data_IF_524587971695
#
_entry.id   IF_524587971695
#
_cell.length_a   1.000
_cell.length_b   1.000
_cell.length_c   1.000
_cell.angle_alpha   90.00
_cell.angle_beta   90.00
_cell.angle_gamma   90.00
#
_symmetry.space_group_name_H-M   'P 1'
#
loop_
_entity.id
_entity.type
_entity.pdbx_description
1 polymer ?
#
# COMPACT_ATOMS: atom_id res chain seq x y z
N UNK A 1 -11.27 7.03 -26.37
CA UNK A 1 -11.61 5.23 -26.45
C UNK A 1 -11.57 5.07 -24.84
N UNK A 2 -12.38 4.36 -25.04
CA UNK A 2 -12.78 3.55 -23.49
C UNK A 2 -12.43 2.65 -23.05
N UNK A 3 -12.22 1.96 -22.06
CA UNK A 3 -11.93 0.61 -21.75
C UNK A 3 -13.12 0.29 -20.19
N UNK A 4 -12.87 -0.98 -20.51
CA UNK A 4 -13.94 -2.00 -19.98
C UNK A 4 -13.17 -2.95 -18.86
N UNK A 5 -13.02 -2.79 -17.57
CA UNK A 5 -12.10 -3.32 -16.90
C UNK A 5 -13.06 -4.26 -15.95
N UNK A 6 -12.20 -5.83 -15.70
CA UNK A 6 -12.59 -6.41 -15.03
C UNK A 6 -11.47 -6.08 -13.55
N UNK A 7 -11.48 -5.99 -12.28
CA UNK A 7 -10.62 -5.53 -11.24
C UNK A 7 -11.13 -6.40 -10.32
N UNK A 8 -10.42 -7.83 -10.13
CA UNK A 8 -10.58 -8.50 -8.92
C UNK A 8 -10.05 -8.40 -8.21
N UNK A 9 -10.08 -8.61 -6.81
CA UNK A 9 -9.46 -8.89 -5.24
C UNK A 9 -8.77 -10.18 -5.25
N UNK A 10 -7.86 -10.00 -4.88
CA UNK A 10 -7.09 -11.80 -4.74
C UNK A 10 -7.70 -12.20 -3.39
N UNK A 11 -8.66 -12.53 -3.03
CA UNK A 11 -9.10 -12.86 -2.15
C UNK A 11 -9.95 -14.44 -1.22
N UNK A 12 -10.15 -15.10 -0.95
CA UNK A 12 -10.86 -16.59 -0.28
C UNK A 12 -12.19 -16.21 -1.39
N UNK A 13 -13.16 -14.90 -0.87
CA UNK A 13 -14.44 -15.15 -1.59
C UNK A 13 -14.10 -14.15 -2.96
N UNK A 14 -15.23 -13.97 -3.80
CA UNK A 14 -15.18 -13.50 -4.70
C UNK A 14 -14.98 -12.12 -4.91
N UNK A 15 -14.25 -11.02 -5.09
CA UNK A 15 -14.85 -9.69 -4.92
C UNK A 15 -14.74 -9.07 -6.07
N UNK A 16 -15.17 -8.63 -7.02
CA UNK A 16 -14.57 -7.67 -8.13
C UNK A 16 -15.99 -6.69 -8.66
N UNK A 17 -15.52 -5.71 -9.20
CA UNK A 17 -15.65 -4.60 -9.98
C UNK A 17 -15.64 -4.52 -11.35
N UNK A 18 -16.68 -4.70 -12.56
CA UNK A 18 -16.47 -4.18 -13.48
C UNK A 18 -16.72 -2.75 -13.68
N UNK A 19 -15.88 -2.01 -14.04
CA UNK A 19 -15.75 -0.61 -14.23
C UNK A 19 -15.45 0.19 -16.36
N UNK A 20 -15.75 1.26 -16.28
CA UNK A 20 -15.89 1.97 -17.33
C UNK A 20 -14.72 2.85 -17.10
N UNK A 21 -13.54 3.33 -18.08
CA UNK A 21 -13.26 4.64 -17.70
C UNK A 21 -12.64 4.91 -18.94
N UNK A 22 -12.08 6.31 -19.04
CA UNK A 22 -11.74 7.05 -20.59
C UNK A 22 -9.89 6.24 -20.20
N UNK A 23 -9.58 5.90 -21.83
CA UNK A 23 -8.20 5.85 -21.99
C UNK A 23 -7.45 6.85 -21.92
N UNK A 24 -7.48 8.06 -22.09
CA UNK A 24 -6.58 9.37 -21.67
C UNK A 24 -6.74 9.19 -20.23
N UNK A 25 -7.61 9.03 -19.50
CA UNK A 25 -7.27 9.13 -17.61
C UNK A 25 -6.04 8.55 -17.44
N UNK A 26 -5.29 8.68 -16.76
CA UNK A 26 -4.07 8.59 -15.82
C UNK A 26 -4.50 7.31 -15.26
N UNK A 27 -3.26 6.82 -15.14
CA UNK A 27 -3.23 5.42 -14.39
C UNK A 27 -3.25 5.79 -12.53
N UNK A 28 -2.79 7.17 -12.22
CA UNK A 28 -3.26 7.60 -11.11
C UNK A 28 -4.70 7.67 -10.81
N UNK A 29 -5.38 8.21 -11.67
CA UNK A 29 -7.13 7.78 -11.55
C UNK A 29 -8.06 7.09 -11.99
N UNK A 30 -7.22 6.32 -12.58
CA UNK A 30 -7.53 4.61 -12.09
C UNK A 30 -7.08 4.19 -10.73
N UNK A 31 -5.70 4.46 -9.91
CA UNK A 31 -5.53 4.16 -8.70
C UNK A 31 -6.65 4.69 -7.69
N UNK A 32 -6.68 6.03 -7.73
CA UNK A 32 -8.07 6.85 -7.46
C UNK A 32 -9.17 6.13 -6.95
N UNK A 33 -9.75 5.98 -8.41
CA UNK A 33 -10.83 5.01 -8.08
C UNK A 33 -11.06 3.80 -7.92
N UNK A 34 -10.21 2.59 -8.09
CA UNK A 34 -10.20 1.55 -7.26
C UNK A 34 -9.64 1.54 -5.52
N UNK A 35 -9.02 2.58 -5.53
CA UNK A 35 -8.75 3.08 -3.80
C UNK A 35 -10.13 3.35 -3.09
N UNK A 36 -11.17 3.98 -3.78
CA UNK A 36 -12.54 4.61 -3.55
C UNK A 36 -13.68 3.63 -3.51
N UNK A 37 -13.39 2.87 -4.47
CA UNK A 37 -14.63 1.69 -4.84
C UNK A 37 -14.31 0.51 -3.97
N UNK A 38 -13.06 0.12 -3.39
CA UNK A 38 -12.90 -0.90 -2.56
C UNK A 38 -13.15 -0.69 -1.02
N UNK A 39 -12.58 1.04 -0.96
CA UNK A 39 -12.40 1.55 0.38
C UNK A 39 -11.14 0.89 1.11
N UNK A 40 -10.31 1.26 0.59
CA UNK A 40 -8.82 1.07 0.91
C UNK A 40 -8.79 1.88 1.80
N UNK A 41 -7.57 1.78 2.61
CA UNK A 41 -6.92 2.46 3.62
C UNK A 41 -6.29 3.64 2.88
N UNK A 42 -6.56 5.35 3.33
CA UNK A 42 -5.41 6.20 2.61
C UNK A 42 -4.12 6.70 3.23
N UNK A 43 -3.13 6.47 2.47
CA UNK A 43 -1.61 6.87 2.69
C UNK A 43 -0.64 5.48 2.45
N UNK A 44 -1.48 4.17 1.87
CA UNK A 44 -0.59 3.81 1.92
C UNK A 44 0.42 3.86 0.12
N UNK A 45 1.22 2.69 0.02
CA UNK A 45 1.56 2.94 -1.55
C UNK A 45 0.82 1.73 -1.75
N UNK A 46 1.12 2.22 -3.47
CA UNK A 46 0.71 1.12 -4.40
C UNK A 46 1.51 1.32 -5.44
N UNK A 47 1.17 -0.11 -6.27
CA UNK A 47 1.99 -0.08 -7.94
C UNK A 47 1.23 -0.44 -9.23
N UNK A 48 1.40 -0.36 -9.90
CA UNK A 48 0.51 -1.47 -11.20
C UNK A 48 1.47 -2.16 -11.96
N UNK A 49 1.56 -2.95 -12.28
CA UNK A 49 2.45 -3.98 -13.01
C UNK A 49 2.16 -4.96 -14.05
N UNK A 50 3.16 -4.64 -15.15
CA UNK A 50 2.30 -4.64 -16.35
C UNK A 50 2.20 -6.29 -16.33
N UNK A 51 1.26 -7.21 -17.17
CA UNK A 51 1.15 -8.45 -16.60
C UNK A 51 1.03 -9.28 -18.00
N UNK A 52 0.96 -10.51 -17.90
CA UNK A 52 0.63 -11.47 -19.43
C UNK A 52 -0.77 -11.80 -19.15
N UNK A 53 -0.89 -12.94 -20.05
CA UNK A 53 -2.42 -13.68 -20.06
C UNK A 53 -2.27 -14.65 -18.48
N UNK A 54 -0.90 -15.09 -18.52
CA UNK A 54 -1.05 -16.02 -17.10
C UNK A 54 -0.34 -15.48 -15.61
N UNK A 55 -1.22 -14.18 -15.99
CA UNK A 55 -0.70 -12.93 -14.58
C UNK A 55 0.64 -12.84 -13.97
N UNK A 56 1.31 -13.05 -14.88
CA UNK A 56 2.88 -13.13 -14.63
C UNK A 56 3.28 -11.58 -13.59
N UNK A 57 3.90 -11.01 -13.48
CA UNK A 57 4.38 -9.91 -12.72
C UNK A 57 5.26 -9.82 -13.79
N UNK A 58 5.16 -8.28 -14.50
CA UNK A 58 6.17 -7.83 -15.51
C UNK A 58 7.06 -6.45 -14.61
N UNK A 59 7.27 -5.71 -15.32
CA UNK A 59 8.05 -4.44 -15.37
C UNK A 59 6.60 -3.46 -14.42
N UNK A 60 6.78 -3.04 -13.24
CA UNK A 60 6.66 -2.28 -12.62
C UNK A 60 5.93 -0.50 -12.70
N UNK A 61 4.70 -0.10 -12.80
CA UNK A 61 4.65 1.24 -12.89
C UNK A 61 4.24 2.30 -10.96
N UNK A 62 5.50 2.58 -10.94
CA UNK A 62 5.27 3.37 -9.27
C UNK A 62 4.15 4.46 -9.57
N UNK A 63 3.71 4.37 -8.01
CA UNK A 63 2.84 5.96 -8.06
C UNK A 63 3.57 7.05 -8.24
N UNK A 64 4.97 7.34 -7.53
CA UNK A 64 5.39 8.31 -8.21
C UNK A 64 6.89 8.03 -9.31
N UNK A 65 7.51 8.93 -10.10
CA UNK A 65 8.38 8.62 -10.59
C UNK A 65 9.92 8.83 -9.69
N UNK A 66 10.60 8.33 -9.74
CA UNK A 66 12.22 8.47 -8.96
C UNK A 66 13.04 9.14 -9.72
N UNK A 67 12.90 9.55 -10.93
CA UNK A 67 13.61 9.96 -12.07
C UNK A 67 12.25 10.67 -13.12
N UNK A 68 13.20 12.00 -13.80
CA UNK A 68 12.95 12.56 -14.59
C UNK A 68 12.21 11.58 -15.72
N UNK A 69 12.89 10.60 -16.27
CA UNK A 69 12.68 9.69 -17.37
C UNK A 69 12.02 8.31 -17.04
N UNK A 70 11.55 8.31 -15.79
CA UNK A 70 10.71 6.88 -15.05
C UNK A 70 9.20 7.49 -15.90
N UNK A 71 8.64 6.42 -16.04
CA UNK A 71 7.29 6.41 -15.97
C UNK A 71 6.38 6.02 -15.03
N UNK A 72 5.26 6.64 -14.37
CA UNK A 72 4.76 6.77 -13.28
C UNK A 72 3.03 6.84 -13.96
N UNK A 73 2.39 6.59 -12.47
CA UNK A 73 0.87 6.54 -12.55
C UNK A 73 1.04 7.72 -12.93
N UNK A 74 0.94 9.17 -12.86
CA UNK A 74 0.50 10.17 -13.43
C UNK A 74 1.04 10.71 -14.84
N UNK A 75 2.05 10.12 -14.80
CA UNK A 75 2.78 10.15 -16.61
C UNK A 75 1.92 9.01 -17.29
N UNK A 76 1.55 8.39 -17.13
CA UNK A 76 0.97 6.89 -17.93
C UNK A 76 -0.16 6.98 -18.22
N UNK A 77 -0.90 7.16 -19.29
CA UNK A 77 -2.79 6.69 -19.15
C UNK A 77 -3.02 5.22 -19.40
N UNK A 78 -4.45 5.11 -19.24
CA UNK A 78 -4.87 3.73 -19.01
C UNK A 78 -4.31 3.32 -21.00
N UNK A 79 -4.97 3.79 -21.72
CA UNK A 79 -4.30 3.39 -23.09
C UNK A 79 -3.21 3.01 -23.67
N UNK A 80 -1.57 3.87 -22.28
CA UNK A 80 -1.14 3.75 -22.95
C UNK A 80 -0.21 2.18 -22.35
N UNK A 81 -0.69 2.24 -20.79
CA UNK A 81 -0.69 1.23 -20.15
C UNK A 81 -1.10 0.25 -20.34
N UNK A 82 -2.56 -0.65 -21.17
CA UNK A 82 -2.74 -1.39 -21.75
C UNK A 82 -2.90 -1.34 -22.88
N UNK A 83 -1.64 -0.85 -23.71
CA UNK A 83 -1.24 -1.12 -25.46
C UNK A 83 -0.99 -2.44 -25.35
N UNK A 84 0.20 -2.55 -24.55
CA UNK A 84 0.83 -3.73 -25.40
C UNK A 84 0.57 -5.43 -24.12
N UNK A 85 -0.34 -5.07 -23.40
CA UNK A 85 -1.24 -5.93 -22.61
C UNK A 85 -2.66 -5.66 -22.15
N UNK A 86 -3.42 -6.84 -22.08
CA UNK A 86 -5.00 -6.58 -22.02
C UNK A 86 -5.15 -6.95 -19.95
N UNK A 87 -3.57 -7.26 -19.68
CA UNK A 87 -3.63 -7.87 -18.03
C UNK A 87 -2.87 -7.20 -17.26
N UNK A 88 -2.75 -6.34 -16.27
CA UNK A 88 -2.03 -6.19 -15.21
C UNK A 88 -2.50 -6.10 -13.55
N UNK A 89 -1.31 -6.26 -12.57
CA UNK A 89 -1.62 -6.16 -11.70
C UNK A 89 -1.38 -4.64 -11.24
N UNK A 90 -2.85 -4.72 -9.97
CA UNK A 90 -2.71 -3.40 -8.87
C UNK A 90 -1.98 -4.01 -7.44
N UNK A 91 -1.15 -3.95 -6.87
CA UNK A 91 -0.50 -4.05 -5.87
C UNK A 91 -0.54 -3.12 -4.94
N UNK A 92 -1.50 -2.88 -3.56
CA UNK A 92 -1.60 -2.09 -2.63
C UNK A 92 -1.32 -3.15 -0.96
N UNK A 93 -0.61 -1.42 -0.57
CA UNK A 93 -0.05 -1.61 0.52
C UNK A 93 0.74 -3.13 0.79
N UNK A 94 1.92 -2.92 0.09
CA UNK A 94 2.98 -3.73 0.44
C UNK A 94 3.56 -4.73 1.48
N UNK A 95 3.12 -4.06 2.53
CA UNK A 95 3.02 -5.12 3.76
C UNK A 95 2.44 -6.06 3.91
N UNK A 96 0.96 -5.92 3.70
CA UNK A 96 -0.03 -6.33 3.36
C UNK A 96 -0.55 -7.34 2.25
N UNK A 97 0.57 -7.25 1.11
CA UNK A 97 0.11 -7.55 -0.23
C UNK A 97 -1.31 -8.28 -0.68
N UNK A 98 -1.69 -6.75 -0.85
CA UNK A 98 -3.66 -6.64 -1.34
C UNK A 98 -2.98 -6.60 -2.98
N UNK A 99 -3.79 -7.55 -3.86
CA UNK A 99 -3.06 -8.01 -5.32
C UNK A 99 -4.48 -8.17 -5.57
N UNK A 100 -4.39 -7.20 -6.79
CA UNK A 100 -6.18 -6.60 -7.51
C UNK A 100 -5.29 -6.85 -9.27
N UNK A 101 -6.42 -8.12 -9.50
CA UNK A 101 -5.76 -8.23 -10.99
C UNK A 101 -7.13 -7.57 -12.14
N UNK A 102 -6.09 -6.77 -13.10
CA UNK A 102 -6.90 -6.19 -13.89
C UNK A 102 -6.53 -6.51 -15.43
N UNK A 103 -8.21 -6.68 -15.87
CA UNK A 103 -8.35 -7.37 -17.16
C UNK A 103 -8.92 -6.41 -17.81
N UNK A 104 -8.48 -6.30 -19.15
CA UNK A 104 -9.07 -5.26 -20.50
C UNK A 104 -10.19 -6.29 -20.91
N UNK A 105 -11.77 -6.21 -20.72
CA UNK A 105 -12.83 -6.99 -21.24
C UNK A 105 -12.89 -6.72 -22.41
N UNK A 106 -13.08 -5.72 -22.94
CA UNK A 106 -13.32 -4.66 -24.13
C UNK A 106 -12.95 -3.42 -24.13
N UNK A 107 -12.91 -2.92 -25.34
CA UNK A 107 -12.58 -1.07 -25.81
C UNK A 107 -13.29 -0.72 -26.27
N UNK A 108 -14.24 0.52 -26.68
CA UNK A 108 -15.05 0.89 -27.51
C UNK A 108 -14.58 2.42 -27.84
N UNK A 109 -14.51 3.13 -29.06
CA UNK A 109 -14.33 4.42 -29.83
C UNK A 109 -15.00 5.22 -29.29
N UNK A 110 -16.52 4.85 -28.90
CA UNK A 110 -17.37 6.09 -28.40
C UNK A 110 -17.09 6.54 -26.96
N UNK A 111 -17.14 7.63 -26.67
CA UNK A 111 -16.54 8.47 -24.81
C UNK A 111 -18.18 8.97 -24.45
N UNK A 112 -18.44 7.72 -23.52
CA UNK A 112 -19.45 8.52 -22.40
C UNK A 112 -19.23 9.85 -21.79
N UNK A 113 -20.56 10.49 -21.24
CA UNK A 113 -19.75 12.03 -20.66
C UNK A 113 -18.89 11.91 -19.45
N UNK A 114 -19.29 10.73 -18.64
CA UNK A 114 -18.38 10.45 -17.29
C UNK A 114 -16.93 9.40 -17.42
N UNK A 115 -16.10 10.09 -16.44
CA UNK A 115 -14.75 9.48 -17.22
C UNK A 115 -14.22 8.50 -16.13
N UNK A 116 -15.28 8.10 -15.18
CA UNK A 116 -15.08 6.68 -14.62
C UNK A 116 -16.94 6.00 -14.68
N UNK A 117 -17.40 5.20 -14.45
CA UNK A 117 -18.70 4.36 -14.08
C UNK A 117 -18.41 3.15 -13.68
N UNK A 118 -18.96 2.84 -12.61
CA UNK A 118 -18.83 1.54 -11.91
C UNK A 118 -19.88 0.65 -12.36
N UNK A 119 -19.68 -0.56 -13.51
CA UNK A 119 -20.86 -1.23 -14.23
C UNK A 119 -21.73 -2.15 -13.24
N UNK A 120 -20.88 -2.99 -12.86
CA UNK A 120 -20.95 -4.17 -11.79
C UNK A 120 -20.48 -4.19 -10.36
N UNK A 121 -21.02 -4.61 -9.26
CA UNK A 121 -19.70 -5.00 -8.29
C UNK A 121 -20.35 -6.47 -7.43
N UNK A 122 -19.65 -7.20 -7.32
CA UNK A 122 -19.58 -8.78 -6.95
C UNK A 122 -18.69 -8.74 -5.31
N UNK A 123 -19.71 -8.82 -3.97
CA UNK A 123 -18.70 -8.77 -2.89
C UNK A 123 -18.44 -7.97 -2.20
N UNK A 124 -17.61 -7.81 -1.20
CA UNK A 124 -16.62 -6.44 -0.52
C UNK A 124 -15.72 -6.83 0.11
N UNK A 125 -14.56 -5.99 0.24
CA UNK A 125 -13.05 -6.74 0.89
C UNK A 125 -13.70 -6.95 2.61
N UNK A 126 -13.12 -7.85 2.65
CA UNK A 126 -13.26 -8.36 4.61
C UNK A 126 -12.35 -7.09 5.14
N UNK A 127 -13.56 -6.03 5.81
CA UNK A 127 -13.14 -5.14 6.66
C UNK A 127 -11.94 -5.86 7.81
N UNK A 128 -10.63 -5.22 7.09
CA UNK A 128 -9.28 -5.70 8.63
C UNK A 128 -10.37 -4.59 8.96
N UNK A 129 -10.56 -5.37 10.52
CA UNK A 129 -10.79 -4.84 11.56
C UNK A 129 -9.02 -4.63 12.24
N UNK A 130 -8.10 -3.59 11.24
CA UNK A 130 -7.22 -3.06 12.44
C UNK A 130 -7.39 -3.74 13.75
N UNK A 131 -6.82 -4.50 14.77
CA UNK A 131 -6.90 -4.79 15.89
C UNK A 131 -7.06 -3.12 16.67
N UNK A 132 -8.36 -2.79 16.88
CA UNK A 132 -8.60 -1.82 17.74
C UNK A 132 -7.81 -1.91 18.92
N UNK A 133 -6.65 -1.71 19.09
CA UNK A 133 -5.50 -0.39 19.75
C UNK A 133 -6.64 0.67 19.44
N UNK A 134 -7.35 0.56 20.37
CA UNK A 134 -8.37 1.79 21.16
C UNK A 134 -7.11 1.73 22.58
N UNK A 135 -5.94 2.15 21.87
CA UNK A 135 -5.07 3.10 22.68
C UNK A 135 -6.14 4.32 22.92
N UNK A 136 -7.02 4.13 23.62
CA UNK A 136 -7.42 5.35 24.53
C UNK A 136 -6.10 6.13 24.70
N UNK A 137 -6.27 6.97 24.21
CA UNK A 137 -5.36 8.26 24.11
C UNK A 137 -6.43 9.13 25.63
N UNK A 138 -5.39 8.90 26.86
CA UNK A 138 -5.81 9.32 27.67
C UNK A 138 -5.98 11.02 27.92
N UNK A 139 -7.32 11.49 27.70
CA UNK A 139 -7.55 12.56 27.76
C UNK A 139 -6.98 13.94 28.54
N UNK A 140 -6.01 13.26 29.23
CA UNK A 140 -5.18 13.79 30.23
C UNK A 140 -3.15 14.43 29.69
N UNK A 141 -3.15 15.71 29.88
CA UNK A 141 -2.09 16.26 29.33
C UNK A 141 -1.39 15.14 29.87
N UNK A 142 -0.08 15.22 29.52
CA UNK A 142 1.09 13.99 29.91
C UNK A 142 1.67 15.15 31.52
N UNK A 143 1.38 16.35 31.49
CA UNK A 143 1.89 17.13 32.62
C UNK A 143 1.30 16.79 33.94
N UNK A 144 -0.12 16.42 33.86
CA UNK A 144 -1.17 16.18 35.14
C UNK A 144 -0.60 14.74 35.50
N UNK A 145 -0.34 13.46 34.50
CA UNK A 145 -0.39 12.19 35.05
C UNK A 145 0.77 11.88 36.15
N UNK A 146 1.11 10.61 36.92
CA UNK A 146 1.23 10.68 37.99
C UNK A 146 2.62 9.63 37.06
N UNK A 147 3.78 9.62 37.92
CA UNK A 147 5.07 8.86 37.21
C UNK A 147 4.43 7.36 37.03
N UNK A 148 3.73 6.76 37.92
CA UNK A 148 3.22 5.16 37.65
C UNK A 148 2.43 5.23 36.41
N UNK A 149 1.55 6.16 36.25
CA UNK A 149 0.47 6.48 34.85
C UNK A 149 1.54 6.34 33.24
N UNK A 150 2.61 7.36 33.91
CA UNK A 150 3.73 7.60 32.76
C UNK A 150 4.35 5.99 32.43
N UNK A 151 4.82 5.41 33.73
CA UNK A 151 5.48 4.50 33.60
C UNK A 151 4.87 3.35 32.92
N UNK A 152 3.69 3.43 33.04
CA UNK A 152 2.65 1.91 32.54
C UNK A 152 2.62 2.44 30.67
N UNK A 153 2.02 3.98 30.39
CA UNK A 153 1.91 4.30 29.39
C UNK A 153 3.01 4.26 28.11
N UNK A 154 4.59 4.19 28.58
CA UNK A 154 5.61 4.38 28.18
C UNK A 154 6.41 2.72 28.08
N UNK A 155 5.76 1.94 29.07
CA UNK A 155 6.37 0.61 29.08
C UNK A 155 7.64 0.17 30.05
N UNK A 156 7.90 1.05 30.95
CA UNK A 156 9.27 1.34 31.59
C UNK A 156 8.84 0.54 32.87
N UNK A 157 8.24 -0.22 33.58
CA UNK A 157 7.66 -1.11 34.43
C UNK A 157 8.67 -2.02 34.60
N UNK A 158 9.39 -2.55 33.40
CA UNK A 158 10.21 -3.94 33.58
C UNK A 158 12.11 -3.28 33.67
N UNK A 159 12.39 -2.12 34.10
CA UNK A 159 13.11 -1.59 34.17
C UNK A 159 13.82 -1.31 35.27
N UNK A 160 13.36 -2.10 36.27
CA UNK A 160 14.10 -1.69 37.83
C UNK A 160 14.24 -3.08 38.34
N UNK A 161 14.52 -4.44 37.93
CA UNK A 161 14.87 -5.54 38.42
C UNK A 161 15.90 -6.25 37.71
N UNK A 162 17.29 -5.43 36.90
CA UNK A 162 18.61 -6.09 36.27
C UNK A 162 19.54 -5.37 37.43
N UNK A 163 20.17 -6.12 38.20
CA UNK A 163 21.59 -5.95 39.41
C UNK A 163 22.50 -5.65 38.06
N UNK A 164 23.39 -4.77 37.88
CA UNK A 164 24.32 -4.05 37.58
C UNK A 164 25.26 -5.83 37.96
N UNK A 165 26.07 -6.40 36.92
CA UNK A 165 26.97 -7.33 37.42
C UNK A 165 28.39 -6.29 37.45
N UNK A 166 29.09 -6.29 38.85
CA UNK A 166 30.26 -6.10 38.72
C UNK A 166 31.89 -5.67 37.86
N UNK A 167 31.96 -4.09 37.90
CA UNK A 167 33.23 -3.94 37.38
C UNK A 167 34.10 -4.87 38.50
N UNK A 168 34.89 -5.50 37.52
CA UNK A 168 36.28 -5.97 37.70
C UNK A 168 37.18 -5.20 37.10
N UNK A 169 38.08 -4.37 38.04
CA UNK A 169 39.39 -4.06 37.38
C UNK A 169 40.10 -5.00 37.03
N UNK A 170 40.67 -5.11 35.76
CA UNK A 170 41.80 -6.01 34.60
C UNK A 170 42.48 -4.76 34.18
N UNK A 171 43.77 -4.84 34.94
CA UNK A 171 45.12 -4.59 34.67
C UNK A 171 45.63 -4.03 33.53
N UNK A 172 46.50 -2.76 33.63
CA UNK A 172 47.40 -2.85 32.76
C UNK A 172 48.09 -3.29 31.88
N UNK A 173 48.06 -3.53 30.47
CA UNK A 173 49.80 -4.29 29.79
C UNK A 173 49.80 -3.27 28.46
N UNK A 174 50.87 -2.66 29.00
CA UNK A 174 51.77 -1.86 28.26
C UNK A 174 52.40 -2.70 27.00
N UNK A 175 51.91 -2.34 25.61
CA UNK A 175 52.60 -2.69 24.71
C UNK A 175 53.34 -1.41 23.68
N UNK A 176 55.16 -1.62 24.05
CA UNK A 176 55.65 -0.60 23.41
C UNK A 176 55.58 -0.64 21.71
N UNK A 177 56.01 0.00 20.82
CA UNK A 177 56.32 -0.06 19.66
C UNK A 177 57.60 0.48 20.22
N UNK A 178 58.59 -0.17 19.85
CA UNK A 178 59.85 0.28 19.46
C UNK A 178 59.63 -0.11 17.35
N UNK A 179 60.36 0.84 16.56
CA UNK A 179 60.60 1.10 15.36
C UNK A 179 59.72 1.62 14.34
#
# INVERSE_FOLDING_TARGET
>A
MEFFLRVIADTDDTVLKEVRIKGAASMMNLHEHIFNEFGLNPGEMASFYYSTANWDQGDELPMFAMDDDMPSMEGTSVEQFFSGTKNGLYVYNFLDMNIFYLEVVKTEEEEGFEDFVVLSSVGELPKNEAPSTAASTPSKDPSEMSEEELNALYGLDDLDSGALPGAEEGEDDSYGYDY
#
